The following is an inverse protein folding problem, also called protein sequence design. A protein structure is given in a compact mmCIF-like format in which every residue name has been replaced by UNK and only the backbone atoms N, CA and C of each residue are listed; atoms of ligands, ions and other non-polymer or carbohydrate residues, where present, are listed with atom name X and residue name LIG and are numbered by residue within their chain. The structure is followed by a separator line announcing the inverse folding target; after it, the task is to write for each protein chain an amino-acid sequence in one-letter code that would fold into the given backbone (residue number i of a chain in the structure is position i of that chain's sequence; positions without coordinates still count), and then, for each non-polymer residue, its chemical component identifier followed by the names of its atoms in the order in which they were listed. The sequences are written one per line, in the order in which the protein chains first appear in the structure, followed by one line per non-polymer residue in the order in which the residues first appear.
data_IF_103222611485
#
_entry.id   IF_103222611485
#
_cell.length_a   1.000
_cell.length_b   1.000
_cell.length_c   1.000
_cell.angle_alpha   90.00
_cell.angle_beta   90.00
_cell.angle_gamma   90.00
#
_symmetry.space_group_name_H-M   'P 1'
#
loop_
_entity.id
_entity.type
_entity.pdbx_description
1 polymer ?
#
# COMPACT_ATOMS: atom_id res chain seq x y z
N UNK A 1 -48.27 26.58 16.59
CA UNK A 1 -47.31 27.24 15.35
C UNK A 1 -46.00 26.39 16.71
N UNK A 2 -45.37 25.37 16.40
CA UNK A 2 -43.74 25.12 16.96
C UNK A 2 -43.03 25.04 15.58
N UNK A 3 -41.53 25.73 15.76
CA UNK A 3 -40.66 25.79 15.06
C UNK A 3 -39.85 24.28 15.56
N UNK A 4 -39.60 23.44 14.54
CA UNK A 4 -38.76 22.68 14.35
C UNK A 4 -37.08 22.96 14.73
N UNK A 5 -36.48 22.38 15.11
CA UNK A 5 -34.51 22.55 15.32
C UNK A 5 -34.23 21.46 14.78
N UNK A 6 -33.92 21.50 13.47
CA UNK A 6 -33.32 20.63 12.76
C UNK A 6 -31.15 20.43 13.50
N UNK A 7 -31.14 19.60 13.87
CA UNK A 7 -29.90 18.96 14.36
C UNK A 7 -29.45 18.66 12.63
N UNK A 8 -28.09 18.83 12.46
CA UNK A 8 -27.49 18.00 11.37
C UNK A 8 -26.46 16.42 11.56
N UNK A 9 -27.07 15.83 12.08
CA UNK A 9 -26.27 14.75 12.66
C UNK A 9 -25.12 14.19 11.29
N UNK A 10 -24.33 14.87 11.63
CA UNK A 10 -22.77 13.98 10.75
C UNK A 10 -23.10 12.78 10.69
N UNK A 11 -23.27 12.04 9.85
CA UNK A 11 -22.79 10.37 9.36
C UNK A 11 -21.50 10.49 9.59
N UNK A 12 -21.40 9.95 10.83
CA UNK A 12 -19.77 9.53 11.32
C UNK A 12 -19.90 7.84 10.66
N UNK A 13 -18.62 7.88 9.57
CA UNK A 13 -18.24 6.88 8.54
C UNK A 13 -18.06 5.89 9.86
N UNK A 14 -17.75 4.82 9.90
CA UNK A 14 -17.28 3.73 10.91
C UNK A 14 -15.94 4.01 10.71
N UNK A 15 -15.05 4.12 11.83
CA UNK A 15 -13.77 4.57 12.08
C UNK A 15 -12.81 3.08 11.55
N UNK A 16 -12.24 3.19 10.90
CA UNK A 16 -10.95 1.81 10.33
C UNK A 16 -10.31 1.75 11.69
N UNK A 17 -10.65 0.69 12.35
CA UNK A 17 -9.78 0.48 13.58
C UNK A 17 -8.39 -0.16 13.45
N UNK A 18 -8.39 -0.46 11.98
CA UNK A 18 -6.56 -0.92 11.82
C UNK A 18 -5.73 0.52 11.62
N UNK A 19 -6.49 1.60 11.55
CA UNK A 19 -5.66 2.85 11.22
C UNK A 19 -5.17 3.44 12.61
N UNK A 20 -5.83 2.99 13.53
CA UNK A 20 -5.71 3.35 15.13
C UNK A 20 -4.06 3.32 15.27
N UNK A 21 -3.51 2.20 14.60
CA UNK A 21 -2.25 1.60 15.01
C UNK A 21 -0.96 2.26 14.86
N UNK A 22 -1.20 3.64 13.70
CA UNK A 22 -0.19 4.16 13.52
C UNK A 22 -0.53 5.64 14.52
N UNK A 23 -1.72 5.94 15.05
CA UNK A 23 -2.29 6.80 16.14
C UNK A 23 -1.14 7.09 17.55
N UNK A 24 -0.47 6.18 17.05
CA UNK A 24 0.56 5.79 18.60
C UNK A 24 0.36 7.21 19.58
N UNK A 25 0.10 7.22 20.94
CA UNK A 25 -0.31 8.40 21.95
C UNK A 25 1.25 7.77 22.96
N UNK A 26 1.84 8.86 23.67
CA UNK A 26 2.47 8.47 25.33
C UNK A 26 2.12 7.13 26.10
N UNK A 27 2.82 6.39 26.21
CA UNK A 27 1.77 5.18 27.23
C UNK A 27 1.26 4.44 26.23
N UNK A 28 1.60 3.81 24.86
CA UNK A 28 1.19 2.86 24.19
C UNK A 28 2.38 1.85 24.06
N UNK A 29 2.07 0.77 23.38
CA UNK A 29 3.13 -0.04 23.07
C UNK A 29 3.11 -0.38 21.64
N UNK A 30 4.18 -0.75 21.20
CA UNK A 30 4.19 -1.10 19.80
C UNK A 30 3.56 -2.50 19.51
N UNK A 31 2.68 -2.62 18.70
CA UNK A 31 1.75 -3.07 18.25
C UNK A 31 2.38 -4.40 17.40
N UNK A 32 3.55 -4.22 16.65
CA UNK A 32 4.58 -5.05 16.21
C UNK A 32 5.29 -5.91 16.82
N UNK A 33 5.80 -5.40 18.40
CA UNK A 33 7.12 -5.79 19.08
C UNK A 33 6.51 -6.10 20.85
N UNK A 34 5.48 -5.82 21.06
CA UNK A 34 4.87 -5.58 22.43
C UNK A 34 5.97 -4.42 23.08
N UNK A 35 6.54 -3.78 22.78
CA UNK A 35 7.70 -3.18 23.64
C UNK A 35 7.26 -1.50 23.45
N UNK A 36 7.40 -1.05 24.76
CA UNK A 36 7.07 0.46 24.78
C UNK A 36 7.55 1.11 23.96
N UNK A 37 7.26 2.04 22.76
CA UNK A 37 7.72 3.38 21.90
C UNK A 37 8.54 3.98 22.68
N UNK A 38 9.35 4.02 21.80
CA UNK A 38 10.86 4.65 21.91
C UNK A 38 10.37 6.48 22.52
N UNK A 39 11.27 7.42 22.63
CA UNK A 39 10.73 8.84 22.88
C UNK A 39 11.16 9.40 21.09
N UNK A 40 12.36 8.75 20.16
CA UNK A 40 12.85 8.71 19.02
C UNK A 40 11.70 8.71 18.17
N UNK A 41 11.06 7.75 18.81
CA UNK A 41 9.75 7.14 17.72
C UNK A 41 8.69 8.61 17.85
N UNK A 42 8.04 8.68 18.86
CA UNK A 42 7.55 9.98 18.81
C UNK A 42 7.54 11.34 17.98
N UNK A 43 8.83 11.98 18.14
CA UNK A 43 9.82 12.60 17.73
C UNK A 43 9.78 12.51 15.82
N UNK A 44 10.13 11.44 15.35
CA UNK A 44 9.65 11.18 14.24
C UNK A 44 8.29 10.86 13.45
N UNK A 45 7.25 10.58 14.89
CA UNK A 45 5.89 10.48 14.23
C UNK A 45 5.14 11.97 14.14
N UNK A 46 5.91 12.72 15.18
CA UNK A 46 5.39 14.54 14.95
C UNK A 46 5.61 14.78 13.21
N UNK A 47 6.37 14.77 12.68
CA UNK A 47 7.23 15.14 11.32
C UNK A 47 6.73 14.22 10.19
N UNK A 48 6.25 13.04 10.52
CA UNK A 48 5.32 11.87 9.68
C UNK A 48 3.99 12.55 9.70
N UNK A 49 3.03 12.63 10.71
CA UNK A 49 1.69 13.52 10.87
C UNK A 49 1.64 14.64 9.47
N UNK A 50 2.74 15.45 9.65
CA UNK A 50 2.93 16.85 8.59
C UNK A 50 2.99 16.35 7.18
N UNK A 51 3.64 15.33 6.74
CA UNK A 51 3.19 14.75 5.16
C UNK A 51 1.91 14.55 4.49
N UNK A 52 1.89 15.61 3.11
CA UNK A 52 0.99 15.73 2.69
C UNK A 52 -0.22 14.17 2.57
N UNK A 53 0.63 13.16 2.80
CA UNK A 53 0.03 11.61 2.24
C UNK A 53 -0.80 11.74 3.68
N UNK A 54 -0.05 12.02 5.15
CA UNK A 54 -1.13 11.52 6.40
C UNK A 54 -2.70 11.83 6.14
N UNK A 55 -2.96 12.87 5.75
CA UNK A 55 -4.49 13.63 5.20
C UNK A 55 -5.37 12.36 4.56
N UNK A 56 -4.40 11.66 3.80
CA UNK A 56 -5.19 10.80 2.55
C UNK A 56 -4.70 9.63 3.11
N UNK A 57 -4.73 8.85 4.12
CA UNK A 57 -3.86 7.75 4.55
C UNK A 57 -5.51 6.64 4.24
N UNK A 58 -6.68 7.32 4.96
CA UNK A 58 -7.88 6.56 4.62
C UNK A 58 -8.50 6.23 3.64
N UNK A 59 -8.01 7.28 2.62
CA UNK A 59 -8.61 7.22 1.51
C UNK A 59 -7.78 5.82 0.44
N UNK A 60 -6.15 6.02 0.97
CA UNK A 60 -5.39 5.47 0.63
C UNK A 60 -5.46 3.65 0.78
N UNK A 61 -5.76 3.78 1.69
CA UNK A 61 -6.21 2.30 3.07
C UNK A 61 -7.66 1.96 1.80
N UNK A 62 -8.18 2.39 1.32
CA UNK A 62 -9.90 2.63 1.21
C UNK A 62 -9.79 1.92 -0.37
N UNK A 63 -8.39 2.93 -1.14
CA UNK A 63 -8.81 2.52 -2.26
C UNK A 63 -8.03 0.98 -2.84
N UNK A 64 -7.25 0.75 -2.36
CA UNK A 64 -6.48 -0.86 -1.84
C UNK A 64 -7.20 -1.40 -1.18
N UNK A 65 -8.26 -1.74 -0.38
CA UNK A 65 -8.94 -2.17 -0.03
C UNK A 65 -10.17 -2.78 -1.19
N UNK A 66 -10.42 -1.69 -2.19
CA UNK A 66 -11.49 -1.87 -2.51
C UNK A 66 -11.65 -2.49 -4.25
N UNK A 67 -9.97 -2.51 -4.40
CA UNK A 67 -9.72 -2.29 -5.61
C UNK A 67 -8.67 -3.73 -6.01
N UNK A 68 -8.52 -4.57 -6.96
CA UNK A 68 -7.21 -5.57 -7.10
C UNK A 68 -5.81 -4.74 -7.59
N UNK A 69 -5.87 -3.50 -8.39
CA UNK A 69 -4.70 -2.56 -8.88
C UNK A 69 -5.66 -1.33 -8.36
N UNK A 70 -4.60 -0.17 -8.03
CA UNK A 70 -4.62 1.16 -8.35
C UNK A 70 -3.36 1.87 -7.81
N UNK A 71 -3.73 3.04 -8.48
CA UNK A 71 -2.69 4.15 -8.86
C UNK A 71 -2.50 4.86 -7.70
N UNK A 72 -1.31 5.28 -7.12
CA UNK A 72 -1.73 6.48 -5.99
C UNK A 72 -0.29 7.50 -6.84
N UNK A 73 -0.97 8.55 -7.15
CA UNK A 73 -0.30 9.73 -7.44
C UNK A 73 0.26 10.79 -6.46
N UNK A 74 1.16 11.63 -6.54
CA UNK A 74 1.66 12.56 -5.61
C UNK A 74 2.57 13.22 -5.64
N UNK A 75 3.12 14.43 -5.19
CA UNK A 75 4.68 14.93 -5.56
C UNK A 75 5.81 14.42 -4.46
N UNK A 76 6.87 14.57 -5.45
CA UNK A 76 8.26 13.91 -4.69
C UNK A 76 8.14 14.66 -3.05
N UNK A 77 8.93 13.86 -2.05
CA UNK A 77 8.46 14.15 -0.94
C UNK A 77 6.90 13.86 0.01
N UNK A 78 5.77 13.84 -1.02
CA UNK A 78 5.01 14.05 0.02
C UNK A 78 4.56 12.65 0.39
N UNK A 79 5.43 11.62 0.70
CA UNK A 79 5.38 10.47 2.15
C UNK A 79 5.71 9.24 1.56
N UNK A 80 4.67 9.25 0.07
CA UNK A 80 4.04 7.88 -0.73
C UNK A 80 4.71 6.67 0.17
N UNK A 81 6.56 6.37 -0.64
CA UNK A 81 7.08 5.74 -0.58
C UNK A 81 7.60 4.93 0.97
N UNK A 82 7.47 6.13 1.75
CA UNK A 82 7.65 5.49 3.35
C UNK A 82 6.09 5.37 3.90
N UNK A 83 5.01 6.29 3.90
CA UNK A 83 3.83 5.70 4.84
C UNK A 83 2.78 5.01 3.92
N UNK A 84 2.55 5.21 3.00
CA UNK A 84 1.74 4.30 2.42
C UNK A 84 1.50 2.48 2.94
N UNK A 85 2.87 1.83 2.88
CA UNK A 85 3.33 0.61 2.86
C UNK A 85 2.60 0.55 5.06
N UNK A 86 3.32 1.85 5.29
CA UNK A 86 3.17 1.86 7.23
C UNK A 86 1.25 1.51 6.99
N UNK A 87 0.54 2.57 6.01
CA UNK A 87 -1.15 2.82 6.36
C UNK A 87 -1.91 1.70 6.03
N UNK A 88 -1.36 0.67 4.74
CA UNK A 88 -1.85 -0.94 4.25
C UNK A 88 -1.23 -1.60 5.44
N UNK A 89 -0.19 -1.83 5.97
CA UNK A 89 0.38 -3.21 7.15
C UNK A 89 -0.68 -2.58 8.32
N UNK A 90 -0.94 -1.32 8.55
CA UNK A 90 -1.78 -1.34 10.04
C UNK A 90 -2.98 -1.27 9.79
N UNK A 91 -3.74 -0.94 8.62
CA UNK A 91 -4.92 -1.78 8.26
C UNK A 91 -5.03 -3.54 8.55
N UNK A 92 -4.15 -3.80 9.03
CA UNK A 92 -3.92 -5.14 9.95
C UNK A 92 -4.90 -6.08 8.60
N UNK A 93 -5.24 -7.42 9.31
CA UNK A 93 -6.23 -8.49 7.97
C UNK A 93 -7.09 -8.15 6.95
N UNK A 94 -7.40 -6.98 7.01
CA UNK A 94 -8.54 -6.41 6.29
C UNK A 94 -7.59 -6.39 4.69
N UNK A 95 -6.35 -6.08 4.51
CA UNK A 95 -5.77 -6.63 3.01
C UNK A 95 -5.00 -8.00 2.62
N UNK A 96 -5.60 -8.81 3.87
CA UNK A 96 -5.15 -10.55 3.97
C UNK A 96 -3.99 -10.28 4.72
N UNK A 97 -3.32 -11.92 5.36
CA UNK A 97 -2.70 -11.90 6.22
C UNK A 97 -0.83 -12.22 5.37
N UNK A 98 -0.51 -11.74 4.05
CA UNK A 98 0.45 -12.32 3.59
C UNK A 98 1.39 -10.93 3.91
N UNK A 99 2.61 -10.85 3.52
CA UNK A 99 3.70 -9.34 3.90
C UNK A 99 3.03 -8.41 2.82
N UNK A 100 3.79 -6.84 2.94
CA UNK A 100 3.57 -5.87 1.90
C UNK A 100 5.38 -6.26 1.16
N UNK A 101 5.24 -6.09 -0.23
CA UNK A 101 6.44 -5.96 -0.97
C UNK A 101 6.67 -4.29 -1.60
N UNK A 102 7.64 -3.87 -1.44
CA UNK A 102 8.04 -2.16 -2.38
C UNK A 102 8.98 -2.85 -2.88
N UNK A 103 8.95 -2.58 -4.14
CA UNK A 103 9.94 -2.37 -5.01
C UNK A 103 10.31 -1.05 -5.16
N UNK A 104 11.84 -0.84 -5.81
CA UNK A 104 12.56 0.45 -5.77
C UNK A 104 13.74 -0.16 -6.98
N UNK A 105 13.39 0.95 -8.00
CA UNK A 105 14.60 0.54 -9.17
C UNK A 105 15.56 0.61 -8.57
N UNK A 106 16.28 1.26 -7.63
CA UNK A 106 17.96 1.38 -6.95
C UNK A 106 17.89 0.82 -5.66
N UNK A 107 18.82 -0.20 -5.69
CA UNK A 107 19.56 -0.67 -4.64
C UNK A 107 19.73 -0.10 -3.70
N UNK A 108 20.55 1.31 -3.36
CA UNK A 108 20.40 2.35 -3.18
C UNK A 108 19.03 2.98 -1.63
N UNK A 109 17.97 2.87 -2.76
CA UNK A 109 17.02 3.63 -2.46
C UNK A 109 16.30 2.35 -1.63
N UNK A 110 16.28 1.09 -1.73
CA UNK A 110 15.49 0.21 -0.85
C UNK A 110 16.20 -0.25 0.49
N UNK A 111 17.45 0.01 0.45
CA UNK A 111 18.40 0.13 1.93
C UNK A 111 17.81 1.23 2.38
N UNK A 112 17.98 2.21 2.05
CA UNK A 112 17.81 3.52 2.90
C UNK A 112 16.08 3.86 3.09
N UNK A 113 15.58 3.55 2.57
CA UNK A 113 14.13 3.21 2.69
C UNK A 113 13.50 2.12 3.70
N UNK A 114 14.09 1.16 3.54
CA UNK A 114 13.81 0.15 5.00
C UNK A 114 14.50 0.34 5.93
N UNK A 115 15.58 0.82 6.02
CA UNK A 115 16.36 1.49 7.27
C UNK A 115 15.56 2.50 7.63
N UNK A 116 15.07 3.23 7.19
CA UNK A 116 14.14 4.63 7.81
C UNK A 116 12.92 4.34 7.86
N UNK A 117 12.13 3.61 7.27
CA UNK A 117 11.00 3.12 7.82
C UNK A 117 11.06 2.21 9.07
N UNK A 118 11.99 1.33 9.31
CA UNK A 118 12.25 0.47 10.50
C UNK A 118 12.12 1.57 11.82
N UNK A 119 12.95 2.29 11.39
CA UNK A 119 13.23 3.50 12.24
C UNK A 119 11.98 4.59 13.13
N UNK A 120 11.22 4.56 11.74
CA UNK A 120 9.82 5.25 12.12
C UNK A 120 9.04 4.11 12.39
N UNK A 121 9.11 2.91 12.44
CA UNK A 121 8.59 2.41 13.14
C UNK A 121 8.71 1.54 14.68
N UNK A 122 9.85 1.92 14.60
CA UNK A 122 10.01 1.61 15.91
C UNK A 122 10.69 0.15 16.57
N UNK A 123 11.55 -0.37 15.11
CA UNK A 123 11.42 -1.63 15.16
C UNK A 123 13.14 -2.34 14.61
N UNK A 124 13.75 -3.01 14.89
CA UNK A 124 14.78 -3.55 14.13
C UNK A 124 15.21 -3.94 12.81
N UNK A 125 15.86 -3.27 12.17
CA UNK A 125 16.02 -3.47 10.76
C UNK A 125 16.55 -5.19 10.26
N UNK A 126 15.43 -5.78 9.60
CA UNK A 126 15.54 -6.95 9.10
C UNK A 126 14.66 -8.18 10.14
N UNK A 127 14.01 -6.76 11.00
CA UNK A 127 12.90 -8.16 12.25
C UNK A 127 11.30 -7.62 11.24
N UNK A 128 10.46 -6.81 11.91
CA UNK A 128 9.66 -6.97 11.20
C UNK A 128 9.28 -6.01 9.74
N UNK A 129 10.62 -5.10 9.69
CA UNK A 129 10.52 -4.31 8.29
C UNK A 129 11.97 -4.71 8.05
N UNK A 130 12.48 -5.58 6.72
CA UNK A 130 13.50 -5.25 6.04
C UNK A 130 13.83 -5.35 4.84
N UNK A 131 14.86 -5.45 4.17
CA UNK A 131 15.60 -5.34 2.78
C UNK A 131 15.65 -6.84 1.80
N UNK A 132 15.31 -7.15 0.45
CA UNK A 132 16.28 -7.78 0.30
C UNK A 132 16.88 -7.40 -1.32
N UNK A 133 18.21 -7.70 -1.72
CA UNK A 133 18.40 -6.87 -2.85
C UNK A 133 19.61 -7.56 -3.36
N UNK A 134 20.20 -7.63 -4.40
CA UNK A 134 21.00 -8.97 -5.03
C UNK A 134 22.07 -9.04 -4.24
N UNK A 135 22.81 -10.31 -3.79
CA UNK A 135 23.65 -9.89 -3.13
C UNK A 135 23.42 -9.91 -1.40
N UNK A 136 22.28 -9.81 -0.61
CA UNK A 136 22.22 -9.15 0.59
C UNK A 136 20.45 -9.26 0.93
N UNK A 137 20.36 -10.31 1.26
CA UNK A 137 18.96 -10.00 2.30
C UNK A 137 19.07 -9.97 3.44
N UNK A 138 18.46 -8.45 4.17
CA UNK A 138 18.13 -8.63 5.25
C UNK A 138 16.81 -8.75 5.54
N UNK A 139 16.24 -9.74 5.92
CA UNK A 139 14.46 -10.37 6.21
C UNK A 139 14.69 -11.19 7.39
N UNK A 140 13.79 -11.37 8.27
CA UNK A 140 13.54 -13.13 8.56
C UNK A 140 12.07 -12.87 8.55
N UNK A 141 11.56 -14.05 9.34
CA UNK A 141 10.18 -14.63 9.57
C UNK A 141 9.48 -13.57 10.05
N UNK A 142 10.09 -12.74 10.59
CA UNK A 142 9.22 -12.10 11.64
C UNK A 142 8.78 -10.55 10.11
N UNK A 143 9.41 -10.77 9.10
CA UNK A 143 9.28 -9.73 8.11
C UNK A 143 7.73 -9.43 7.52
N UNK A 144 7.79 -8.56 7.71
CA UNK A 144 5.47 -8.11 7.13
C UNK A 144 5.71 -6.70 6.41
N UNK A 145 7.31 -6.35 6.51
CA UNK A 145 7.14 -4.78 5.31
C UNK A 145 8.30 -5.20 4.82
N UNK A 146 8.54 -5.54 3.63
CA UNK A 146 9.68 -6.17 2.38
C UNK A 146 9.78 -4.88 1.35
N UNK A 147 11.20 -4.21 1.39
CA UNK A 147 11.70 -3.44 0.28
C UNK A 147 12.46 -4.48 -0.68
N UNK A 148 12.56 -4.03 -2.10
CA UNK A 148 13.38 -4.71 -2.94
C UNK A 148 13.65 -4.23 -3.71
N UNK A 149 14.34 -5.12 -4.70
CA UNK A 149 14.66 -3.94 -6.23
C UNK A 149 13.62 -4.87 -6.78
N UNK A 150 13.28 -4.19 -8.18
CA UNK A 150 12.40 -5.03 -9.14
C UNK A 150 12.77 -6.19 -9.40
N UNK A 151 14.54 -6.15 -9.18
CA UNK A 151 14.86 -7.68 -10.39
C UNK A 151 14.79 -8.44 -9.47
N UNK A 152 14.39 -8.51 -7.97
CA UNK A 152 14.43 -9.58 -6.61
C UNK A 152 13.01 -9.67 -6.96
N UNK A 153 12.19 -9.12 -6.90
CA UNK A 153 10.84 -9.37 -6.80
C UNK A 153 10.79 -10.25 -7.85
N UNK A 154 11.06 -9.80 -9.53
CA UNK A 154 11.02 -10.72 -10.73
C UNK A 154 11.63 -12.16 -10.41
N UNK A 155 12.51 -12.22 -9.92
CA UNK A 155 13.28 -13.33 -9.37
C UNK A 155 11.80 -13.95 -8.68
N UNK A 156 11.63 -13.90 -7.65
CA UNK A 156 10.75 -14.28 -6.74
C UNK A 156 9.26 -14.47 -7.92
N UNK A 157 8.87 -14.12 -8.56
CA UNK A 157 7.56 -14.58 -9.49
C UNK A 157 8.12 -15.90 -10.34
N UNK A 158 9.45 -15.77 -10.64
CA UNK A 158 10.27 -16.77 -10.99
C UNK A 158 9.93 -18.00 -10.79
N UNK A 159 9.77 -18.35 -9.20
CA UNK A 159 9.57 -19.32 -8.25
C UNK A 159 8.46 -19.36 -8.12
N UNK A 160 7.61 -18.39 -7.50
CA UNK A 160 5.79 -18.57 -7.20
C UNK A 160 5.59 -17.33 -8.35
N UNK A 161 4.79 -18.09 -8.72
CA UNK A 161 4.33 -16.93 -10.27
C UNK A 161 3.21 -16.23 -9.82
N UNK A 162 1.90 -16.91 -8.67
CA UNK A 162 0.98 -16.14 -7.74
C UNK A 162 1.37 -15.15 -6.56
N UNK A 163 1.96 -14.95 -6.45
CA UNK A 163 2.73 -14.32 -5.46
C UNK A 163 2.23 -14.72 -3.87
N UNK A 164 2.12 -15.79 -3.82
CA UNK A 164 1.40 -16.13 -2.47
C UNK A 164 1.85 -15.59 -0.69
N UNK A 165 2.99 -15.44 -1.01
CA UNK A 165 3.28 -14.93 0.12
C UNK A 165 3.44 -13.27 0.26
N UNK A 166 2.56 -12.61 -0.38
CA UNK A 166 2.47 -11.15 -0.42
C UNK A 166 0.70 -11.02 -0.62
N UNK A 167 0.85 -10.00 0.15
CA UNK A 167 -1.14 -9.44 0.38
C UNK A 167 -1.48 -8.31 -0.87
N UNK A 168 -0.25 -7.54 -0.39
CA UNK A 168 0.00 -6.35 -1.04
C UNK A 168 1.21 -6.28 -2.20
N UNK A 169 1.17 -6.09 -3.25
CA UNK A 169 2.47 -5.31 -3.77
C UNK A 169 2.48 -3.92 -4.38
N UNK A 170 3.59 -3.59 -4.34
CA UNK A 170 3.66 -1.77 -4.31
C UNK A 170 4.78 -1.84 -5.28
N UNK A 171 4.67 -1.48 -6.64
CA UNK A 171 5.32 -1.01 -7.56
C UNK A 171 5.95 0.45 -7.02
N UNK A 172 6.85 0.98 -6.64
CA UNK A 172 7.72 2.26 -6.48
C UNK A 172 8.28 2.43 -7.59
N UNK A 173 8.13 4.36 -8.09
CA UNK A 173 8.61 4.49 -8.74
C UNK A 173 8.36 4.60 -10.45
N UNK A 174 7.19 3.46 -10.42
CA UNK A 174 6.99 2.96 -11.79
C UNK A 174 7.26 3.66 -13.37
N UNK A 175 7.31 5.41 -12.81
CA UNK A 175 7.77 6.18 -13.82
C UNK A 175 9.20 6.20 -14.10
N UNK A 176 9.66 5.21 -13.63
CA UNK A 176 11.23 5.49 -14.11
C UNK A 176 10.91 4.19 -15.77
N UNK A 177 10.60 3.85 -15.85
CA UNK A 177 9.60 2.35 -16.64
C UNK A 177 11.05 1.85 -17.08
N UNK A 178 11.47 1.09 -15.94
CA UNK A 178 12.29 0.15 -16.04
C UNK A 178 12.19 -1.12 -16.77
N UNK A 179 12.94 -1.79 -17.61
CA UNK A 179 12.46 -3.31 -18.06
C UNK A 179 11.57 -4.03 -17.13
N UNK A 180 12.42 -4.38 -16.28
CA UNK A 180 11.92 -4.67 -14.76
C UNK A 180 10.88 -4.80 -14.59
N UNK A 181 10.22 -3.77 -14.27
CA UNK A 181 9.20 -3.08 -13.93
C UNK A 181 8.06 -3.39 -15.20
N UNK A 182 8.39 -2.99 -16.08
CA UNK A 182 7.15 -3.07 -17.37
C UNK A 182 7.25 -4.68 -17.24
N UNK A 183 7.94 -5.64 -17.12
CA UNK A 183 7.71 -7.21 -17.16
C UNK A 183 6.44 -8.00 -15.73
N UNK A 184 7.05 -7.18 -14.63
CA UNK A 184 6.26 -7.05 -13.36
C UNK A 184 5.11 -6.93 -13.76
N UNK A 185 4.91 -5.52 -14.25
CA UNK A 185 3.14 -5.00 -14.70
C UNK A 185 2.52 -6.36 -15.35
N UNK A 186 2.93 -7.16 -16.48
CA UNK A 186 2.63 -8.12 -17.18
C UNK A 186 2.58 -9.45 -15.93
N UNK A 187 3.24 -9.31 -15.31
CA UNK A 187 3.26 -10.41 -14.63
C UNK A 187 2.21 -10.67 -13.41
N UNK A 188 2.20 -9.61 -13.12
CA UNK A 188 1.08 -9.03 -11.79
C UNK A 188 -0.12 -9.37 -12.27
N UNK A 189 -0.07 -8.79 -13.90
CA UNK A 189 -1.52 -8.95 -14.49
C UNK A 189 -2.15 -9.73 -14.51
N UNK A 190 -1.34 -11.14 -14.53
CA UNK A 190 -1.88 -12.41 -14.74
C UNK A 190 -2.24 -13.54 -13.71
N UNK A 191 -0.84 -13.00 -12.49
CA UNK A 191 -1.36 -13.34 -11.25
C UNK A 191 -2.54 -12.88 -10.35
N UNK A 192 -3.24 -11.67 -10.90
CA UNK A 192 -4.18 -10.96 -10.29
C UNK A 192 -5.42 -11.67 -11.36
N UNK A 193 -5.26 -12.50 -12.40
CA UNK A 193 -6.69 -12.93 -12.79
C UNK A 193 -6.79 -14.59 -12.66
N UNK A 194 -5.36 -14.67 -12.34
CA UNK A 194 -5.36 -16.05 -11.62
C UNK A 194 -6.21 -16.53 -10.26
N UNK A 195 -7.26 -17.07 -10.04
CA UNK A 195 -6.85 -17.34 -8.42
C UNK A 195 -6.65 -18.00 -8.10
N UNK A 196 -6.31 -17.92 -6.63
CA UNK A 196 -5.24 -18.23 -5.70
C UNK A 196 -5.56 -19.94 -5.45
N UNK A 197 -6.56 -20.35 -5.04
CA UNK A 197 -7.44 -21.41 -4.51
C UNK A 197 -8.83 -21.63 -5.26
N UNK A 198 -9.68 -22.96 -5.28
CA UNK A 198 -10.97 -23.65 -5.92
C UNK A 198 -11.76 -22.46 -5.09
N UNK A 199 -11.51 -22.03 -3.75
CA UNK A 199 -12.62 -21.08 -3.08
C UNK A 199 -12.52 -19.68 -3.21
N UNK A 200 -11.65 -19.37 -3.91
CA UNK A 200 -11.75 -17.90 -4.50
C UNK A 200 -13.13 -17.97 -5.84
N UNK A 201 -12.79 -19.21 -6.64
CA UNK A 201 -13.83 -19.38 -7.64
C UNK A 201 -15.66 -19.40 -7.20
N UNK A 202 -15.71 -19.99 -6.41
CA UNK A 202 -17.15 -19.54 -6.26
C UNK A 202 -17.18 -18.85 -5.61
N UNK A 203 -16.59 -17.43 -4.80
CA UNK A 203 -17.24 -16.04 -4.72
C UNK A 203 -16.86 -15.75 -6.02
N UNK A 204 -16.44 -15.95 -6.71
CA UNK A 204 -16.27 -15.06 -8.29
C UNK A 204 -17.63 -15.23 -8.95
N UNK A 205 -17.80 -17.12 -8.56
CA UNK A 205 -18.81 -17.46 -9.79
C UNK A 205 -20.16 -16.80 -9.31
N UNK A 206 -20.45 -16.36 -8.00
CA UNK A 206 -21.71 -15.67 -7.54
C UNK A 206 -21.67 -13.96 -8.12
N UNK A 207 -20.27 -13.52 -8.27
CA UNK A 207 -20.69 -12.40 -9.20
C UNK A 207 -20.75 -12.43 -10.42
N UNK A 208 -20.68 -13.35 -10.81
CA UNK A 208 -20.58 -13.26 -12.42
C UNK A 208 -22.46 -13.60 -12.60
N UNK A 209 -23.04 -14.35 -12.20
CA UNK A 209 -24.49 -14.17 -12.34
C UNK A 209 -25.15 -14.11 -12.16
N UNK A 210 -25.04 -13.13 -13.03
CA UNK A 210 -25.76 -11.37 -13.42
C UNK A 210 -25.65 -10.26 -14.08
N UNK A 211 -23.96 -10.33 -15.38
CA UNK A 211 -23.82 -9.54 -15.45
C UNK A 211 -23.38 -10.19 -17.61
N UNK A 212 -24.36 -9.55 -18.56
CA UNK A 212 -23.93 -9.86 -19.74
C UNK A 212 -22.33 -10.55 -20.02
N UNK A 213 -21.61 -10.99 -20.81
CA UNK A 213 -20.28 -11.00 -21.52
C UNK A 213 -19.93 -9.92 -22.04
N UNK A 214 -19.71 -8.96 -21.46
CA UNK A 214 -18.58 -8.17 -22.03
C UNK A 214 -17.24 -8.07 -21.70
N UNK A 215 -16.50 -7.60 -22.86
CA UNK A 215 -15.05 -7.62 -22.78
C UNK A 215 -14.49 -7.14 -21.62
N UNK A 216 -13.60 -7.42 -20.39
CA UNK A 216 -13.09 -6.93 -19.28
C UNK A 216 -11.95 -5.51 -19.17
N UNK A 217 -13.07 -4.45 -18.53
CA UNK A 217 -12.61 -2.94 -19.04
C UNK A 217 -11.23 -3.06 -19.02
N UNK A 218 -10.57 -2.33 -20.01
CA UNK A 218 -9.57 -1.81 -19.47
C UNK A 218 -9.44 -1.04 -18.96
N UNK A 219 -8.58 -0.92 -17.23
CA UNK A 219 -8.87 -0.24 -16.05
C UNK A 219 -9.53 0.22 -15.46
N UNK A 220 -9.63 -0.88 -14.40
CA UNK A 220 -11.06 -0.67 -13.67
C UNK A 220 -11.29 0.08 -12.39
N UNK A 221 -12.07 1.04 -12.81
CA UNK A 221 -13.22 1.41 -12.50
C UNK A 221 -13.71 0.74 -11.57
N UNK A 222 -13.81 0.41 -10.22
CA UNK A 222 -15.14 -0.67 -9.81
C UNK A 222 -16.14 0.09 -9.29
N UNK A 223 -17.66 -0.67 -9.67
CA UNK A 223 -18.69 -0.04 -10.40
C UNK A 223 -18.74 0.24 -8.91
N UNK A 224 -19.52 2.42 -8.81
CA UNK A 224 -19.75 3.28 -7.19
C UNK A 224 -20.43 2.29 -6.40
N UNK A 225 -20.09 1.76 -5.44
CA UNK A 225 -21.03 0.80 -3.99
C UNK A 225 -20.59 -0.83 -4.45
N UNK A 226 -19.73 -1.31 -5.33
CA UNK A 226 -19.44 -2.68 -4.81
C UNK A 226 -18.80 -2.83 -3.40
N UNK A 227 -19.32 -3.69 -2.87
CA UNK A 227 -18.71 -4.30 -1.49
C UNK A 227 -17.19 -4.35 -1.53
N UNK A 228 -16.06 -3.91 0.23
CA UNK A 228 -15.16 -4.77 -0.65
C UNK A 228 -14.52 -6.02 -0.44
N UNK A 229 -13.50 -6.05 -1.76
CA UNK A 229 -12.83 -7.47 -1.66
C UNK A 229 -12.47 -8.36 -0.54
N UNK A 230 -12.64 -9.50 -0.97
CA UNK A 230 -12.51 -10.40 0.36
C UNK A 230 -11.28 -10.26 0.94
N UNK A 231 -10.78 -10.87 2.32
CA UNK A 231 -9.06 -10.22 2.84
C UNK A 231 -8.36 -11.99 2.08
N UNK A 232 -8.73 -12.38 1.23
CA UNK A 232 -7.83 -13.37 0.44
C UNK A 232 -7.31 -12.73 -0.62
N UNK A 233 -7.77 -11.95 -1.55
CA UNK A 233 -7.18 -11.33 -2.72
C UNK A 233 -6.38 -10.63 -2.55
N UNK A 234 -5.32 -10.88 -3.62
CA UNK A 234 -3.75 -10.41 -4.12
C UNK A 234 -4.48 -8.87 -4.29
N UNK A 235 -3.77 -8.05 -3.72
CA UNK A 235 -3.84 -7.02 -4.19
C UNK A 235 -2.20 -5.86 -4.97
N UNK A 236 -2.74 -5.10 -5.83
CA UNK A 236 -1.58 -4.26 -6.61
C UNK A 236 -1.62 -2.83 -6.27
N UNK A 237 -0.53 -2.22 -6.03
CA UNK A 237 -0.46 -0.48 -6.18
C UNK A 237 0.87 -0.25 -6.95
N UNK A 238 0.43 0.57 -7.85
CA UNK A 238 1.32 1.68 -8.39
C UNK A 238 1.72 2.85 -8.12
N UNK A 239 2.73 3.07 -7.35
CA UNK A 239 3.12 4.40 -6.47
C UNK A 239 3.86 5.13 -7.37
N UNK A 240 3.35 6.14 -7.94
CA UNK A 240 3.67 7.02 -9.08
C UNK A 240 3.92 8.97 -8.55
N UNK A 241 4.92 8.83 -8.59
CA UNK A 241 6.05 10.46 -8.60
C UNK A 241 5.50 10.94 -9.51
N UNK A 242 4.60 12.52 -9.27
CA UNK A 242 5.07 13.61 -10.17
C UNK A 242 5.24 14.46 -10.02
N UNK A 243 6.71 14.99 -10.35
CA UNK A 243 6.95 16.66 -10.09
C UNK A 243 5.91 17.05 -10.89
N UNK A 244 5.13 18.07 -10.74
CA UNK A 244 4.45 19.13 -11.52
C UNK A 244 5.85 19.82 -12.59
N UNK A 245 5.47 19.46 -14.08
CA UNK A 245 6.37 19.73 -15.07
C UNK A 245 6.09 21.24 -14.43
N UNK A 246 7.29 22.48 -14.32
CA UNK A 246 6.96 24.08 -13.99
C UNK A 246 6.10 23.90 -15.04
N UNK A 247 4.61 24.76 -14.85
CA UNK A 247 4.15 25.30 -15.98
C UNK A 247 4.43 26.81 -16.39
N UNK A 248 4.89 26.64 -17.89
CA UNK A 248 6.13 27.50 -18.78
C UNK A 248 5.15 28.71 -18.62
N UNK A 249 4.21 28.90 -17.99
CA UNK A 249 3.28 29.88 -17.70
C UNK A 249 3.09 31.24 -16.73
N UNK A 250 3.83 31.59 -16.04
CA UNK A 250 4.80 32.05 -15.31
C UNK A 250 5.64 32.68 -15.42
N UNK A 251 5.97 33.15 -16.69
CA UNK A 251 7.65 33.91 -17.31
C UNK A 251 6.97 34.69 -18.43
N UNK A 252 5.78 35.75 -17.62
CA UNK A 252 5.37 37.18 -18.52
C UNK A 252 4.35 37.86 -17.84
N UNK A 253 4.78 38.13 -16.50
CA UNK A 253 4.23 39.63 -15.71
C UNK A 253 5.37 40.76 -15.02
N UNK A 254 5.50 41.49 -15.29
CA UNK A 254 6.49 42.54 -14.82
C UNK A 254 8.35 41.88 -14.91
#
# INVERSE_FOLDING_TARGET
MAPNKNGSVRSRSPKNKGLQRIDASPGDVNWLTGAPYSKRFFDILKARRKLPCWEKREDAVNMVRNNQSSVLIGETGSGKTTQVPQFLLSSGGELGSGKIAVTQPRRVAAMSVAARVAQEMDVELGQEVGYNIRFEDVTSEKTRLKYMTDGMLLRECQTDPLMSQYSVIILDEAHERTLATDILFGLLKEAIQTPADEDETECRAQEREGEPEEEPPTILERAPGAPPLPCGFRRFLSVECYTNPIQPEQSFAM
#
